data_IF_169004557610
#
_entry.id   IF_169004557610
#
_cell.length_a   1.000
_cell.length_b   1.000
_cell.length_c   1.000
_cell.angle_alpha   90.00
_cell.angle_beta   90.00
_cell.angle_gamma   90.00
#
_symmetry.space_group_name_H-M   'P 1'
#
loop_
_entity.id
_entity.type
_entity.pdbx_description
1 polymer ?
#
# COMPACT_ATOMS: atom_id res chain seq x y z
N UNK A 1 -7.01 90.64 -13.86
CA UNK A 1 -5.88 89.43 -12.95
C UNK A 1 -6.21 88.06 -12.72
N UNK A 2 -5.90 86.95 -13.42
CA UNK A 2 -6.59 85.89 -13.84
C UNK A 2 -5.48 84.89 -13.19
N UNK A 3 -5.87 84.11 -12.15
CA UNK A 3 -4.72 83.20 -11.30
C UNK A 3 -5.36 81.63 -12.19
N UNK A 4 -4.18 81.50 -12.82
CA UNK A 4 -4.47 79.83 -13.42
C UNK A 4 -4.32 79.18 -12.27
N UNK A 5 -5.10 77.93 -12.00
CA UNK A 5 -4.65 76.99 -11.32
C UNK A 5 -4.57 75.95 -11.84
N UNK A 6 -3.27 75.21 -12.09
CA UNK A 6 -2.83 73.95 -12.86
C UNK A 6 -2.90 72.82 -11.88
N UNK A 7 -3.88 71.81 -12.51
CA UNK A 7 -4.44 70.46 -12.22
C UNK A 7 -3.36 69.59 -12.46
N UNK A 8 -2.36 69.30 -11.53
CA UNK A 8 -1.42 68.04 -11.42
C UNK A 8 -2.17 66.64 -11.32
N UNK A 9 -2.52 65.90 -12.77
CA UNK A 9 -2.95 64.49 -12.30
C UNK A 9 -2.10 63.70 -12.36
N UNK A 10 -1.88 63.08 -11.19
CA UNK A 10 -1.00 62.39 -10.45
C UNK A 10 -1.46 60.53 -11.33
N UNK A 11 -1.07 60.17 -12.15
CA UNK A 11 -1.07 58.57 -12.61
C UNK A 11 -0.81 57.62 -11.45
N UNK A 12 -1.55 57.28 -11.21
CA UNK A 12 -1.46 55.99 -9.89
C UNK A 12 -1.09 54.80 -10.66
N UNK A 13 0.13 54.73 -11.48
CA UNK A 13 0.44 52.80 -11.66
C UNK A 13 0.15 51.77 -10.50
N UNK A 14 -1.64 51.27 -11.06
CA UNK A 14 -1.76 50.11 -10.24
C UNK A 14 -0.93 49.31 -11.17
N UNK A 15 -0.08 48.17 -9.87
CA UNK A 15 0.04 47.06 -9.99
C UNK A 15 -0.90 46.22 -9.71
N UNK A 16 -1.43 45.77 -11.09
CA UNK A 16 -2.38 44.59 -11.18
C UNK A 16 -1.25 43.18 -10.35
N UNK A 17 -1.50 42.42 -9.59
CA UNK A 17 -1.22 41.49 -9.30
C UNK A 17 -1.09 40.27 -10.76
N UNK A 18 -0.12 39.68 -11.10
CA UNK A 18 -0.61 38.85 -11.61
C UNK A 18 -0.97 37.77 -11.47
N UNK A 19 -2.16 37.16 -11.89
CA UNK A 19 -2.99 36.14 -11.48
C UNK A 19 -1.83 35.10 -11.88
N UNK A 20 -0.89 34.57 -11.19
CA UNK A 20 -0.30 32.82 -11.51
C UNK A 20 -1.42 31.95 -12.18
N UNK A 21 -1.37 31.87 -13.16
CA UNK A 21 -2.06 31.16 -13.62
C UNK A 21 -1.87 29.49 -12.92
N UNK A 22 -3.18 28.30 -13.50
CA UNK A 22 -2.35 27.15 -12.73
C UNK A 22 -1.31 26.84 -13.29
N UNK A 23 -0.71 25.80 -12.40
CA UNK A 23 0.67 25.76 -12.64
C UNK A 23 0.03 24.14 -13.47
N UNK A 24 0.96 24.14 -14.31
CA UNK A 24 0.50 22.92 -15.43
C UNK A 24 1.38 21.59 -15.06
N UNK A 25 0.88 20.47 -14.66
CA UNK A 25 1.20 19.55 -14.77
C UNK A 25 2.27 19.07 -15.95
N UNK A 26 3.78 18.61 -15.61
CA UNK A 26 5.33 17.78 -16.27
C UNK A 26 4.73 16.28 -16.43
N UNK A 27 4.76 15.54 -17.43
CA UNK A 27 5.24 14.55 -17.61
C UNK A 27 6.67 14.39 -18.18
N UNK A 28 6.73 12.71 -17.22
CA UNK A 28 8.00 12.07 -17.87
C UNK A 28 7.41 10.57 -18.08
N UNK A 29 7.70 9.81 -19.31
CA UNK A 29 7.85 8.92 -19.75
C UNK A 29 9.40 8.10 -19.67
N UNK A 30 9.26 7.06 -19.69
CA UNK A 30 10.91 5.59 -19.54
C UNK A 30 10.14 4.24 -19.48
N UNK A 31 10.80 3.71 -19.79
CA UNK A 31 10.58 2.17 -19.59
C UNK A 31 12.17 1.46 -18.75
N UNK A 32 11.90 0.51 -18.25
CA UNK A 32 12.62 -0.13 -17.43
C UNK A 32 12.54 -1.84 -17.81
N UNK A 33 13.43 -2.55 -18.18
CA UNK A 33 13.30 -3.90 -18.66
C UNK A 33 11.90 -3.91 -19.78
N UNK A 34 10.65 -4.46 -19.53
CA UNK A 34 9.78 -4.77 -20.22
C UNK A 34 8.78 -3.67 -19.49
N UNK A 35 8.64 -3.40 -17.87
CA UNK A 35 7.90 -2.08 -17.61
C UNK A 35 8.21 -0.53 -18.27
N UNK A 36 6.72 -0.35 -18.17
CA UNK A 36 6.59 1.35 -18.86
C UNK A 36 5.74 2.17 -18.09
N UNK A 37 6.50 3.40 -17.55
CA UNK A 37 6.04 4.27 -16.65
C UNK A 37 5.78 5.84 -17.31
N UNK A 38 5.29 6.02 -17.03
CA UNK A 38 4.67 7.04 -16.64
C UNK A 38 4.29 8.17 -15.56
N UNK A 39 5.21 9.33 -15.40
CA UNK A 39 5.29 9.73 -13.69
C UNK A 39 4.93 11.20 -14.29
N UNK A 40 3.99 11.58 -13.36
CA UNK A 40 3.29 13.06 -13.53
C UNK A 40 3.21 13.94 -11.87
N UNK A 41 3.98 15.43 -12.46
CA UNK A 41 4.03 16.25 -11.38
C UNK A 41 3.94 17.50 -11.43
N UNK A 42 3.96 18.22 -10.43
CA UNK A 42 4.22 19.40 -10.85
C UNK A 42 5.77 20.22 -10.50
N UNK A 43 5.64 21.57 -11.38
CA UNK A 43 7.29 21.57 -11.56
C UNK A 43 7.82 21.78 -10.32
N UNK A 44 7.57 22.11 -9.39
CA UNK A 44 8.32 22.20 -7.95
C UNK A 44 8.34 20.70 -7.39
N UNK A 45 8.08 19.65 -7.72
CA UNK A 45 8.16 18.13 -7.31
C UNK A 45 9.25 17.39 -8.82
N UNK A 46 9.98 17.97 -9.35
CA UNK A 46 11.09 17.95 -10.43
C UNK A 46 11.79 17.44 -9.60
N UNK A 47 12.53 17.20 -9.01
CA UNK A 47 13.44 16.40 -7.92
C UNK A 47 12.47 15.67 -7.42
N UNK A 48 12.04 15.64 -6.70
CA UNK A 48 11.05 14.39 -6.30
C UNK A 48 10.88 13.38 -7.35
N UNK A 49 10.40 13.53 -8.50
CA UNK A 49 9.78 13.11 -9.58
C UNK A 49 11.26 12.05 -10.19
N UNK A 50 12.73 12.85 -10.06
CA UNK A 50 13.55 11.99 -10.20
C UNK A 50 13.85 11.05 -9.27
N UNK A 51 13.81 10.93 -7.97
CA UNK A 51 13.71 10.20 -6.77
C UNK A 51 12.45 9.30 -6.99
N UNK A 52 11.55 9.15 -7.36
CA UNK A 52 10.60 8.22 -7.39
C UNK A 52 10.83 7.60 -9.34
N UNK A 53 11.41 8.32 -9.87
CA UNK A 53 11.86 7.24 -11.43
C UNK A 53 12.86 6.34 -10.71
N UNK A 54 13.84 6.67 -10.06
CA UNK A 54 14.72 6.05 -9.51
C UNK A 54 14.23 4.82 -8.68
N UNK A 55 13.31 5.05 -7.81
CA UNK A 55 12.78 3.86 -6.97
C UNK A 55 12.10 3.26 -8.05
N UNK A 56 10.87 3.61 -9.37
CA UNK A 56 10.46 2.41 -9.77
C UNK A 56 11.37 1.76 -10.57
N UNK A 57 12.36 2.05 -11.45
CA UNK A 57 13.77 0.96 -12.04
C UNK A 57 14.58 0.15 -10.97
N UNK A 58 14.44 0.97 -9.49
CA UNK A 58 14.99 -0.28 -8.56
C UNK A 58 13.79 -1.67 -8.43
N UNK A 59 12.55 -1.09 -8.58
CA UNK A 59 11.72 -1.93 -8.00
C UNK A 59 11.12 -3.29 -8.90
N UNK A 60 11.47 -2.87 -10.09
CA UNK A 60 11.10 -3.52 -11.17
C UNK A 60 11.50 -5.11 -11.47
N UNK A 61 13.08 -5.23 -11.02
CA UNK A 61 13.54 -6.71 -10.71
C UNK A 61 12.68 -7.08 -9.42
N UNK A 62 12.37 -7.04 -8.60
CA UNK A 62 11.98 -7.19 -7.07
C UNK A 62 10.49 -7.65 -7.82
N UNK A 63 9.41 -7.73 -8.75
CA UNK A 63 8.78 -7.81 -9.21
C UNK A 63 8.58 -9.23 -10.11
N UNK A 64 9.97 -9.22 -10.65
CA UNK A 64 10.14 -10.42 -11.41
C UNK A 64 9.51 -11.99 -11.03
N UNK A 65 9.50 -12.38 -9.53
CA UNK A 65 9.26 -13.31 -8.79
C UNK A 65 7.81 -13.61 -9.10
N UNK A 66 6.97 -12.54 -9.82
CA UNK A 66 5.55 -12.18 -9.82
C UNK A 66 4.96 -12.22 -11.16
N UNK A 67 6.14 -12.56 -12.22
CA UNK A 67 5.98 -12.46 -13.22
C UNK A 67 6.06 -10.83 -13.87
N UNK A 68 6.12 -9.96 -13.52
CA UNK A 68 6.34 -8.24 -13.39
C UNK A 68 4.73 -7.69 -14.32
N UNK A 69 5.30 -6.29 -14.60
CA UNK A 69 3.81 -5.84 -15.27
C UNK A 69 3.37 -6.24 -16.47
N UNK A 70 2.09 -6.16 -16.72
CA UNK A 70 1.80 -6.78 -17.69
C UNK A 70 1.03 -5.31 -18.61
N UNK A 71 0.88 -4.02 -17.76
CA UNK A 71 0.22 -3.32 -18.44
C UNK A 71 1.15 -1.72 -17.89
N UNK A 72 1.34 -0.37 -18.86
CA UNK A 72 2.04 0.86 -18.46
C UNK A 72 1.25 1.16 -16.78
N UNK A 73 2.33 1.95 -16.18
CA UNK A 73 1.73 2.39 -14.80
C UNK A 73 1.83 4.01 -14.86
N UNK A 74 1.36 4.61 -14.69
CA UNK A 74 1.14 6.01 -14.19
C UNK A 74 1.35 6.39 -12.96
N UNK A 75 1.98 7.16 -12.42
CA UNK A 75 2.35 7.59 -10.94
C UNK A 75 2.01 9.05 -10.98
N UNK A 76 1.52 9.09 -10.28
CA UNK A 76 0.84 11.23 -9.79
C UNK A 76 1.39 11.34 -8.72
N UNK A 77 2.46 12.22 -8.42
CA UNK A 77 2.68 12.98 -7.71
C UNK A 77 2.33 14.12 -7.25
N UNK A 78 1.49 13.95 -5.90
CA UNK A 78 0.49 14.71 -5.18
C UNK A 78 1.62 15.74 -4.39
N UNK A 79 1.37 17.18 -4.71
CA UNK A 79 2.39 18.29 -3.85
C UNK A 79 2.31 18.02 -1.88
N UNK A 80 0.75 17.96 -1.76
CA UNK A 80 0.85 17.64 -0.05
C UNK A 80 -0.03 16.43 0.17
N UNK A 81 -0.30 16.12 1.47
CA UNK A 81 -1.13 15.14 1.61
C UNK A 81 -2.38 14.93 1.60
N UNK A 82 -2.72 16.20 2.06
CA UNK A 82 -4.15 16.70 1.16
C UNK A 82 -4.53 16.53 0.03
N UNK A 83 -3.70 16.55 -1.15
CA UNK A 83 -4.02 16.87 -2.07
C UNK A 83 -4.10 15.42 -2.56
N UNK A 84 -3.11 14.45 -2.05
CA UNK A 84 -3.42 12.82 -1.80
C UNK A 84 -4.60 12.06 -1.46
N UNK A 85 -5.22 12.76 -0.66
CA UNK A 85 -6.38 12.37 0.16
C UNK A 85 -7.84 12.80 -1.04
N UNK A 86 -7.63 13.72 -1.06
CA UNK A 86 -8.47 14.60 -2.20
C UNK A 86 -8.71 13.46 -3.19
N UNK A 87 -7.27 13.25 -4.27
CA UNK A 87 -7.33 12.32 -5.43
C UNK A 87 -7.92 11.18 -5.00
N UNK A 88 -7.70 10.31 -4.09
CA UNK A 88 -8.08 8.95 -3.71
C UNK A 88 -9.49 8.72 -3.06
N UNK A 89 -9.80 10.16 -2.35
CA UNK A 89 -11.24 10.17 -1.20
C UNK A 89 -10.62 9.55 -0.61
N UNK A 90 -9.80 9.15 0.53
CA UNK A 90 -9.59 8.66 1.22
C UNK A 90 -9.13 9.98 2.35
N UNK A 91 -9.83 10.23 3.80
CA UNK A 91 -9.46 11.52 4.24
C UNK A 91 -9.68 11.04 5.82
N UNK A 92 -8.48 11.21 6.62
CA UNK A 92 -8.21 11.17 7.61
C UNK A 92 -7.18 10.01 7.80
N UNK A 93 -6.26 9.52 7.35
CA UNK A 93 -5.82 8.13 7.31
C UNK A 93 -4.20 8.86 6.93
N UNK A 94 -3.89 9.64 8.30
CA UNK A 94 -2.22 10.42 8.35
C UNK A 94 -1.52 9.82 8.11
N UNK A 95 -1.13 8.61 7.87
CA UNK A 95 -0.36 7.51 7.76
C UNK A 95 -0.01 7.22 5.60
N UNK A 96 -0.98 7.61 5.46
CA UNK A 96 -1.22 7.20 3.75
C UNK A 96 -0.07 8.27 2.75
N UNK A 97 0.58 7.78 2.46
CA UNK A 97 1.69 8.34 1.34
C UNK A 97 1.50 7.69 0.01
N UNK A 98 0.91 6.56 -0.02
CA UNK A 98 0.58 6.08 -1.47
C UNK A 98 -0.69 5.42 -1.90
N UNK A 99 -1.36 4.95 -3.09
CA UNK A 99 -2.61 4.32 -3.36
C UNK A 99 -2.34 3.82 -4.72
N UNK A 100 -2.62 2.64 -4.88
CA UNK A 100 -2.16 1.68 -6.08
C UNK A 100 -3.40 1.35 -6.40
N UNK A 101 -3.85 1.45 -7.93
CA UNK A 101 -5.10 0.69 -8.44
C UNK A 101 -4.68 -0.02 -9.26
N UNK A 102 -5.21 -0.55 -10.38
CA UNK A 102 -4.55 -1.42 -11.35
C UNK A 102 -3.36 -0.99 -12.43
N UNK A 103 -3.65 0.69 -12.96
CA UNK A 103 -2.27 1.30 -13.22
C UNK A 103 -2.01 2.92 -13.22
N UNK A 104 -2.31 2.81 -11.64
CA UNK A 104 -2.09 3.87 -11.65
C UNK A 104 -1.68 4.20 -9.94
N UNK A 105 -0.74 4.55 -9.71
CA UNK A 105 -0.14 5.00 -8.28
C UNK A 105 -0.19 6.31 -8.22
N UNK A 106 -1.28 7.15 -7.33
CA UNK A 106 -1.25 8.02 -6.80
C UNK A 106 -0.41 8.35 -5.37
N UNK A 107 0.66 9.43 -5.34
CA UNK A 107 1.90 9.08 -4.28
C UNK A 107 1.84 10.68 -3.52
N UNK A 108 2.02 10.81 -2.31
CA UNK A 108 2.46 12.13 -1.46
C UNK A 108 3.79 12.46 -2.44
N UNK A 109 4.28 13.51 -2.61
CA UNK A 109 5.52 14.19 -3.15
C UNK A 109 6.62 13.69 -1.54
N UNK A 110 7.70 12.88 -1.98
CA UNK A 110 8.83 13.06 -0.84
C UNK A 110 9.04 13.73 -0.30
N UNK A 111 9.08 14.73 -1.17
CA UNK A 111 9.68 15.85 -0.38
C UNK A 111 9.41 16.27 0.37
N UNK A 112 7.35 15.84 0.94
CA UNK A 112 6.99 16.39 1.83
C UNK A 112 6.73 15.42 3.30
N UNK A 113 7.19 14.27 3.47
CA UNK A 113 7.64 13.73 4.46
C UNK A 113 8.11 13.58 5.31
N UNK A 114 8.26 14.99 5.92
CA UNK A 114 8.81 15.22 6.99
C UNK A 114 9.75 16.49 6.87
N UNK A 115 10.52 16.96 8.14
CA UNK A 115 11.03 18.30 7.70
C UNK A 115 12.04 18.19 6.63
N UNK A 116 13.10 16.56 6.45
CA UNK A 116 13.67 16.23 5.74
C UNK A 116 13.39 15.40 3.90
N UNK A 117 12.09 15.31 4.29
CA UNK A 117 11.89 14.88 3.19
C UNK A 117 12.21 12.98 2.94
N UNK A 118 11.47 12.17 2.36
CA UNK A 118 11.75 11.21 2.27
C UNK A 118 13.28 10.36 2.60
N UNK A 119 13.58 9.63 3.01
CA UNK A 119 15.10 8.56 2.79
C UNK A 119 14.86 7.76 1.66
N UNK A 120 15.87 7.68 0.54
CA UNK A 120 15.71 6.84 -0.44
C UNK A 120 14.98 5.31 -0.68
N UNK A 121 15.98 4.49 1.03
CA UNK A 121 15.39 3.15 1.63
C UNK A 121 13.53 3.16 1.36
N UNK A 122 13.15 4.72 2.31
CA UNK A 122 11.70 4.70 2.38
C UNK A 122 10.58 4.69 1.47
N UNK A 123 11.17 5.63 0.36
CA UNK A 123 10.63 5.61 -1.18
C UNK A 123 10.85 4.30 -2.17
N UNK A 124 12.15 3.75 -1.93
CA UNK A 124 12.11 1.99 -2.56
C UNK A 124 11.24 1.61 -2.30
N UNK A 125 10.94 1.18 -0.40
CA UNK A 125 9.87 0.42 -0.26
C UNK A 125 9.04 0.67 -0.28
N UNK A 126 8.33 1.70 -0.17
CA UNK A 126 6.89 2.36 -0.41
C UNK A 126 6.58 1.83 -2.20
N UNK A 127 7.44 2.46 -2.99
CA UNK A 127 7.17 2.36 -4.50
C UNK A 127 7.04 0.64 -4.91
N UNK A 128 8.13 -0.31 -4.17
CA UNK A 128 7.98 -1.49 -4.46
C UNK A 128 6.43 -1.83 -3.97
N UNK A 129 6.13 -1.82 -3.00
CA UNK A 129 4.91 -2.08 -2.54
C UNK A 129 3.59 -1.75 -3.66
N UNK A 130 3.64 -0.41 -3.78
CA UNK A 130 2.62 -0.20 -4.62
C UNK A 130 2.87 -0.64 -6.04
N UNK A 131 3.87 -0.79 -6.41
CA UNK A 131 4.12 -1.79 -7.78
C UNK A 131 3.54 -2.79 -7.97
N UNK A 132 3.84 -3.64 -6.52
CA UNK A 132 3.22 -4.95 -6.19
C UNK A 132 1.80 -5.33 -6.28
N UNK A 133 0.65 -4.50 -5.80
CA UNK A 133 -0.23 -4.12 -5.92
C UNK A 133 -1.28 -3.96 -7.44
N UNK A 134 -0.05 -3.02 -8.40
CA UNK A 134 -0.33 -3.16 -9.51
C UNK A 134 0.38 -4.25 -10.25
N UNK A 135 0.88 -5.00 -9.75
CA UNK A 135 1.49 -6.57 -10.35
C UNK A 135 -0.29 -7.40 -10.30
N UNK A 136 0.09 -7.32 -9.11
CA UNK A 136 -1.31 -8.52 -8.48
C UNK A 136 -2.48 -8.60 -9.22
N UNK A 137 -2.55 -6.69 -9.50
CA UNK A 137 -4.38 -6.84 -9.73
C UNK A 137 -4.30 -6.83 -11.49
N UNK A 138 -3.12 -6.50 -11.46
CA UNK A 138 -2.91 -6.96 -13.29
C UNK A 138 -2.67 -8.27 -13.97
N UNK A 139 -2.08 -9.04 -12.78
CA UNK A 139 -2.56 -10.88 -12.59
C UNK A 139 -3.83 -11.52 -12.60
N UNK A 140 -4.39 -10.53 -11.81
CA UNK A 140 -5.81 -11.44 -11.11
C UNK A 140 -7.12 -10.66 -12.22
N UNK A 141 -6.85 -10.07 -13.19
CA UNK A 141 -7.92 -9.30 -13.40
C UNK A 141 -7.24 -8.42 -15.06
N UNK A 142 -8.75 -7.52 -15.36
CA UNK A 142 -8.23 -6.74 -16.40
C UNK A 142 -8.95 -5.22 -15.61
N UNK A 143 -8.75 -3.96 -15.86
CA UNK A 143 -9.00 -3.29 -15.48
C UNK A 143 -9.87 -3.16 -14.42
N UNK A 144 -11.16 -3.79 -15.14
CA UNK A 144 -12.69 -3.31 -14.80
C UNK A 144 -12.88 -5.29 -13.65
N UNK A 145 -12.41 -6.09 -13.65
CA UNK A 145 -12.41 -7.08 -12.99
C UNK A 145 -12.01 -7.39 -12.01
N UNK A 146 -10.60 -6.90 -12.17
CA UNK A 146 -9.81 -7.12 -10.87
C UNK A 146 -10.47 -7.04 -9.59
N UNK A 147 -11.47 -5.69 -9.56
CA UNK A 147 -12.06 -5.58 -8.34
C UNK A 147 -13.28 -6.44 -8.16
N UNK A 148 -13.72 -7.30 -8.35
CA UNK A 148 -14.14 -8.25 -8.25
C UNK A 148 -13.91 -9.44 -7.37
N UNK A 149 -12.52 -9.51 -7.74
CA UNK A 149 -11.76 -10.88 -7.63
C UNK A 149 -11.88 -11.34 -5.66
N UNK A 150 -12.18 -10.54 -5.13
CA UNK A 150 -12.51 -10.79 -3.63
C UNK A 150 -10.94 -10.97 -3.01
N UNK A 151 -9.90 -10.43 -3.38
CA UNK A 151 -8.71 -10.57 -2.86
C UNK A 151 -8.55 -9.70 -1.55
N UNK A 152 -8.38 -10.69 -0.69
CA UNK A 152 -8.54 -9.97 0.98
C UNK A 152 -7.49 -9.45 1.21
N UNK A 153 -7.37 -8.31 2.10
CA UNK A 153 -6.58 -7.49 2.84
C UNK A 153 -5.27 -8.58 3.04
N UNK A 154 -5.16 -9.06 3.64
CA UNK A 154 -4.07 -9.82 4.21
C UNK A 154 -3.23 -10.44 3.41
N UNK A 155 -3.47 -10.59 2.14
CA UNK A 155 -2.98 -11.08 0.81
C UNK A 155 -2.60 -10.08 0.12
N UNK A 156 -3.13 -9.12 0.07
CA UNK A 156 -2.68 -7.85 -0.91
C UNK A 156 -1.11 -7.40 -0.28
N UNK A 157 -1.54 -7.02 1.12
CA UNK A 157 -0.88 -6.09 2.13
C UNK A 157 0.16 -7.43 1.67
N UNK A 158 -0.04 -7.85 2.53
CA UNK A 158 0.88 -8.81 2.81
C UNK A 158 2.55 -9.67 1.93
N UNK A 159 1.60 -10.01 0.44
CA UNK A 159 2.33 -9.94 -0.63
C UNK A 159 3.22 -8.69 -1.14
N UNK A 160 2.55 -7.56 -0.72
CA UNK A 160 3.34 -6.16 -1.25
C UNK A 160 4.35 -5.92 0.18
N UNK A 161 3.95 -5.63 1.18
CA UNK A 161 5.05 -5.82 2.44
C UNK A 161 6.16 -6.61 2.23
N UNK A 162 5.99 -8.13 1.64
CA UNK A 162 7.12 -9.12 1.40
C UNK A 162 7.66 -8.74 0.40
N UNK A 163 7.62 -8.46 -0.83
CA UNK A 163 7.75 -8.08 -1.97
C UNK A 163 8.84 -6.94 -1.27
N UNK A 164 7.98 -5.29 -0.81
CA UNK A 164 9.28 -4.33 -0.47
C UNK A 164 10.21 -5.03 0.48
N UNK A 165 9.93 -5.54 1.04
CA UNK A 165 11.03 -6.27 2.40
C UNK A 165 10.74 -5.42 3.77
N UNK A 166 9.49 -5.14 3.84
CA UNK A 166 9.52 -4.30 5.06
C UNK A 166 8.66 -4.60 6.20
N UNK A 167 9.63 -6.11 6.78
CA UNK A 167 8.99 -6.54 7.85
C UNK A 167 9.88 -6.01 8.76
N UNK A 168 10.46 -5.54 8.93
CA UNK A 168 11.43 -5.25 10.40
C UNK A 168 10.38 -3.86 10.25
N UNK A 169 9.43 -3.43 10.06
CA UNK A 169 8.55 -2.18 10.54
C UNK A 169 7.26 -2.72 10.85
N UNK A 170 7.08 -3.73 10.99
CA UNK A 170 6.12 -4.76 11.51
C UNK A 170 6.84 -5.24 13.17
N UNK A 171 5.74 -5.84 13.80
CA UNK A 171 6.32 -6.32 15.55
C UNK A 171 6.20 -7.80 14.97
N UNK A 172 6.84 -8.63 15.68
CA UNK A 172 6.74 -10.13 15.58
C UNK A 172 5.77 -10.66 16.03
N UNK A 173 5.82 -12.24 15.51
CA UNK A 173 4.55 -12.77 15.69
C UNK A 173 4.04 -12.92 16.97
N UNK A 174 4.86 -12.71 18.19
CA UNK A 174 5.00 -12.40 19.52
C UNK A 174 3.57 -11.24 19.99
N UNK A 175 3.79 -9.89 19.50
CA UNK A 175 3.44 -8.86 19.52
C UNK A 175 1.81 -9.39 18.75
N UNK A 176 1.44 -10.63 17.60
CA UNK A 176 0.31 -10.98 16.93
C UNK A 176 -0.15 -11.45 18.21
N UNK A 177 0.49 -12.69 18.84
CA UNK A 177 -0.10 -13.39 20.02
C UNK A 177 -0.50 -12.79 21.13
N UNK A 178 0.24 -11.49 21.66
CA UNK A 178 -0.56 -10.75 22.69
C UNK A 178 -1.44 -9.99 22.35
N UNK A 179 -1.67 -9.21 20.96
CA UNK A 179 -2.78 -9.25 20.22
C UNK A 179 -4.06 -9.62 20.48
N UNK A 180 -4.34 -11.37 19.95
CA UNK A 180 -4.87 -12.44 20.39
C UNK A 180 -5.32 -13.44 21.61
N UNK A 181 -4.23 -12.35 22.75
CA UNK A 181 -4.63 -13.07 24.16
C UNK A 181 -5.34 -11.90 24.57
N UNK A 182 -5.19 -10.40 24.38
CA UNK A 182 -6.48 -9.38 24.93
C UNK A 182 -7.92 -9.27 24.56
N UNK A 183 -7.71 -9.84 23.32
CA UNK A 183 -9.25 -9.96 22.15
C UNK A 183 -10.13 -11.24 22.91
N UNK A 184 -9.68 -11.79 23.61
CA UNK A 184 -10.18 -13.40 24.05
C UNK A 184 -10.78 -13.07 25.38
N UNK A 185 -11.85 -13.19 25.88
CA UNK A 185 -12.06 -12.95 27.25
C UNK A 185 -11.97 -14.07 27.99
N UNK A 186 -11.37 -13.64 29.37
CA UNK A 186 -10.84 -14.84 30.37
C UNK A 186 -9.79 -15.37 29.67
N UNK A 187 -9.15 -14.95 28.66
CA UNK A 187 -7.46 -15.11 28.71
C UNK A 187 -6.44 -14.66 29.76
N UNK A 188 -7.08 -13.68 30.67
CA UNK A 188 -6.28 -13.43 31.70
C UNK A 188 -5.88 -14.68 33.03
N UNK A 189 -6.95 -15.36 32.59
CA UNK A 189 -7.02 -16.65 33.71
C UNK A 189 -5.89 -17.63 34.23
N UNK A 190 -4.54 -17.10 33.33
CA UNK A 190 -3.04 -17.67 34.04
C UNK A 190 -3.28 -19.40 33.55
N UNK A 191 -4.44 -19.93 32.42
CA UNK A 191 -4.14 -21.23 32.17
C UNK A 191 -3.77 -21.31 30.65
N UNK A 192 -2.53 -21.45 30.31
CA UNK A 192 -1.56 -21.17 29.10
C UNK A 192 -2.54 -22.14 28.19
N UNK A 193 -2.77 -23.84 28.73
CA UNK A 193 -3.13 -23.98 27.08
C UNK A 193 -4.55 -23.87 26.70
N UNK A 194 -5.67 -23.18 27.69
CA UNK A 194 -6.93 -22.95 27.75
C UNK A 194 -7.17 -21.80 26.86
N UNK A 195 -6.03 -20.42 26.82
CA UNK A 195 -5.83 -19.65 25.92
C UNK A 195 -5.02 -19.95 24.62
N UNK A 196 -4.71 -20.79 24.30
CA UNK A 196 -3.75 -21.24 23.15
C UNK A 196 -4.77 -22.23 22.38
N UNK A 197 -5.47 -23.02 22.78
CA UNK A 197 -6.48 -23.62 22.37
C UNK A 197 -7.70 -22.40 21.39
N UNK A 198 -8.20 -21.16 22.74
CA UNK A 198 -9.29 -20.11 22.14
C UNK A 198 -8.68 -19.26 20.76
N UNK A 199 -7.44 -19.24 21.20
CA UNK A 199 -6.77 -18.29 19.63
C UNK A 199 -6.77 -19.11 18.51
N UNK A 200 -6.53 -20.19 18.33
CA UNK A 200 -6.88 -20.87 17.32
C UNK A 200 -8.62 -21.31 16.96
N UNK A 201 -9.29 -20.53 17.13
CA UNK A 201 -10.99 -20.36 16.77
C UNK A 201 -10.35 -18.66 16.06
N UNK A 202 -11.26 -18.63 15.39
CA UNK A 202 -11.29 -17.00 14.71
C UNK A 202 -12.08 -16.47 15.67
N UNK A 203 -11.24 -15.19 15.44
CA UNK A 203 -11.81 -14.24 16.73
C UNK A 203 -12.54 -13.18 15.43
N UNK A 204 -13.60 -12.90 15.94
CA UNK A 204 -14.48 -12.14 15.45
C UNK A 204 -15.52 -10.91 15.97
N UNK A 205 -15.50 -9.85 15.37
CA UNK A 205 -15.12 -8.92 14.78
C UNK A 205 -13.53 -8.56 15.56
N UNK A 206 -12.95 -7.98 14.56
CA UNK A 206 -11.09 -7.46 14.59
C UNK A 206 -10.62 -8.20 14.35
N UNK A 207 -10.24 -9.66 13.75
CA UNK A 207 -9.18 -10.04 13.83
C UNK A 207 -8.87 -9.79 12.37
N UNK A 208 -7.18 -9.99 12.78
CA UNK A 208 -6.55 -8.87 11.76
C UNK A 208 -6.62 -9.85 10.24
N UNK A 209 -6.87 -10.77 9.98
CA UNK A 209 -6.35 -11.73 8.81
C UNK A 209 -7.83 -11.58 8.20
N UNK A 210 -9.15 -12.13 9.37
CA UNK A 210 -10.27 -12.82 8.64
C UNK A 210 -11.20 -11.48 8.57
N UNK A 211 -11.21 -10.64 9.44
CA UNK A 211 -11.96 -9.66 9.67
C UNK A 211 -11.60 -7.88 10.26
N UNK A 212 -10.54 -7.36 9.71
CA UNK A 212 -9.92 -6.75 9.77
C UNK A 212 -10.51 -4.70 9.80
N UNK A 213 -11.17 -4.71 8.91
CA UNK A 213 -11.91 -3.87 8.91
C UNK A 213 -12.62 -2.79 10.17
N UNK A 214 -12.77 -3.60 11.68
CA UNK A 214 -13.13 -2.92 12.82
C UNK A 214 -11.93 -2.42 13.12
N UNK A 215 -10.88 -2.79 13.11
CA UNK A 215 -9.28 -2.11 13.64
C UNK A 215 -8.63 -1.41 13.05
N UNK A 216 -8.66 -1.63 11.63
CA UNK A 216 -8.18 -1.20 10.54
C UNK A 216 -7.39 0.66 10.56
N UNK A 217 -8.43 1.35 11.12
CA UNK A 217 -8.20 2.40 11.27
C UNK A 217 -6.92 3.04 12.83
N UNK A 218 -7.55 2.19 13.60
CA UNK A 218 -6.89 2.71 14.87
C UNK A 218 -5.67 1.69 15.61
N UNK A 219 -5.73 -0.05 14.57
CA UNK A 219 -4.26 -0.70 15.02
C UNK A 219 -3.98 -1.32 13.13
N UNK A 220 -3.96 0.01 12.60
CA UNK A 220 -3.36 -0.75 11.17
C UNK A 220 -1.82 -1.04 11.38
N UNK A 221 -0.86 -0.76 12.44
CA UNK A 221 0.60 -1.67 12.55
C UNK A 221 0.21 -3.06 12.93
N UNK A 222 -0.90 -3.90 13.41
CA UNK A 222 -1.17 -4.60 13.63
C UNK A 222 -2.15 -5.26 12.25
N UNK A 223 -2.60 -5.15 11.73
CA UNK A 223 -3.40 -5.03 10.62
C UNK A 223 -2.34 -5.53 9.41
N UNK A 224 -1.41 -4.94 8.85
CA UNK A 224 -0.20 -4.74 8.46
C UNK A 224 0.75 -5.91 8.92
N UNK A 225 1.05 -5.95 9.94
CA UNK A 225 1.97 -7.26 10.56
C UNK A 225 1.56 -7.97 10.70
N UNK A 226 0.02 -8.70 10.67
CA UNK A 226 -0.15 -9.76 10.22
C UNK A 226 -0.54 -10.65 9.02
N UNK A 227 -0.82 -9.39 7.90
CA UNK A 227 -0.69 -9.17 6.86
C UNK A 227 0.81 -9.62 6.18
N UNK A 228 1.79 -9.09 6.64
CA UNK A 228 2.76 -9.57 6.38
C UNK A 228 3.36 -11.34 6.90
N UNK A 229 3.30 -11.35 7.94
CA UNK A 229 3.43 -12.57 9.07
C UNK A 229 2.99 -13.36 8.14
N UNK A 230 1.11 -13.43 7.53
CA UNK A 230 0.52 -14.37 7.00
C UNK A 230 1.31 -14.59 5.71
N UNK A 231 1.62 -14.14 4.73
CA UNK A 231 2.20 -13.62 3.59
C UNK A 231 3.58 -14.68 3.83
N UNK A 232 4.61 -14.02 4.87
CA UNK A 232 5.54 -14.77 4.84
C UNK A 232 5.75 -16.32 5.13
N UNK A 233 3.92 -16.62 5.61
CA UNK A 233 3.84 -18.27 6.47
C UNK A 233 3.22 -18.33 5.07
N UNK A 234 2.95 -18.56 4.17
CA UNK A 234 2.45 -19.03 3.22
C UNK A 234 3.45 -19.07 2.01
N UNK A 235 4.26 -18.29 1.79
CA UNK A 235 5.52 -18.19 0.93
C UNK A 235 6.28 -19.14 1.48
N UNK A 236 6.93 -19.35 2.68
CA UNK A 236 7.79 -20.67 3.46
C UNK A 236 7.12 -22.16 3.59
N UNK A 237 5.35 -22.11 3.44
CA UNK A 237 4.92 -23.35 3.87
C UNK A 237 4.94 -23.83 1.98
N UNK A 238 4.42 -22.59 1.15
CA UNK A 238 4.01 -23.28 -0.24
C UNK A 238 4.80 -23.08 -1.22
N UNK A 239 5.39 -21.58 -1.10
CA UNK A 239 6.45 -21.39 -1.66
C UNK A 239 6.05 -20.20 -2.72
N UNK A 240 6.68 -18.86 -3.42
CA UNK A 240 6.45 -17.96 -4.08
C UNK A 240 5.83 -18.53 -5.61
N UNK A 241 6.23 -19.82 -5.97
CA UNK A 241 5.12 -20.57 -7.20
C UNK A 241 3.34 -20.51 -6.70
N UNK A 242 3.37 -20.96 -5.69
CA UNK A 242 2.03 -21.44 -5.67
C UNK A 242 1.27 -19.57 -5.36
N UNK A 243 1.82 -18.85 -5.12
CA UNK A 243 1.07 -17.20 -4.64
C UNK A 243 1.26 -16.91 -5.81
N UNK A 244 1.95 -17.07 -6.57
CA UNK A 244 2.06 -16.75 -8.39
C UNK A 244 0.86 -17.41 -8.77
N UNK A 245 0.73 -18.43 -8.72
CA UNK A 245 -0.26 -19.23 -9.13
C UNK A 245 -1.60 -19.00 -8.84
N UNK A 246 -2.47 -18.56 -7.73
CA UNK A 246 -3.62 -18.34 -7.07
C UNK A 246 -3.63 -17.00 -7.79
N UNK A 247 -2.66 -15.87 -8.31
CA UNK A 247 -2.75 -14.84 -9.39
C UNK A 247 -3.43 -14.79 -10.42
N UNK A 248 -2.25 -16.09 -10.99
CA UNK A 248 -2.95 -16.69 -12.76
C UNK A 248 -4.13 -16.70 -12.61
N UNK A 249 -4.33 -17.72 -11.85
CA UNK A 249 -5.65 -18.21 -11.60
C UNK A 249 -7.13 -17.46 -11.66
N UNK A 250 -6.63 -16.40 -10.66
CA UNK A 250 -7.95 -14.85 -10.66
C UNK A 250 -7.93 -14.45 -11.97
N UNK A 251 -6.63 -14.44 -12.81
CA UNK A 251 -6.95 -14.12 -13.85
C UNK A 251 -7.17 -14.92 -15.29
N UNK A 252 -7.60 -16.00 -14.85
CA UNK A 252 -8.31 -17.17 -15.82
C UNK A 252 -10.03 -16.98 -15.59
N UNK A 253 -10.16 -15.98 -14.39
CA UNK A 253 -11.64 -15.83 -14.04
C UNK A 253 -12.59 -16.40 -12.88
N UNK A 254 -11.70 -16.98 -11.63
CA UNK A 254 -11.57 -17.22 -10.94
C UNK A 254 -12.15 -15.70 -9.58
N UNK A 255 -12.67 -16.18 -9.08
CA UNK A 255 -12.43 -15.46 -7.40
C UNK A 255 -11.22 -16.23 -6.37
N UNK A 256 -10.85 -15.20 -5.67
CA UNK A 256 -9.71 -15.23 -4.53
C UNK A 256 -9.81 -16.81 -3.66
N UNK A 257 -11.35 -16.77 -3.47
CA UNK A 257 -11.39 -18.37 -2.17
C UNK A 257 -11.54 -19.38 -3.21
N UNK A 258 -11.37 -19.40 -4.72
CA UNK A 258 -11.88 -20.55 -5.55
C UNK A 258 -10.41 -21.04 -5.99
N UNK A 259 -9.66 -19.35 -6.03
CA UNK A 259 -7.98 -19.70 -6.95
C UNK A 259 -7.16 -19.98 -6.00
N UNK A 260 -7.24 -19.55 -4.41
CA UNK A 260 -6.41 -19.94 -3.49
C UNK A 260 -6.44 -21.60 -2.58
N UNK A 261 -7.90 -21.82 -3.03
CA UNK A 261 -8.23 -23.42 -2.75
C UNK A 261 -7.59 -24.12 -3.62
N UNK A 262 -7.74 -23.80 -5.18
CA UNK A 262 -7.19 -24.63 -6.14
C UNK A 262 -5.39 -25.08 -6.42
N UNK A 263 -5.12 -23.33 -6.14
CA UNK A 263 -3.26 -23.32 -6.06
C UNK A 263 -2.88 -24.47 -4.68
N UNK A 264 -3.51 -24.32 -3.56
CA UNK A 264 -2.68 -24.59 -2.57
C UNK A 264 -3.59 -25.30 -1.67
N UNK A 265 -4.56 -25.91 -2.15
CA UNK A 265 -4.99 -27.12 -1.93
C UNK A 265 -6.32 -27.23 -0.59
N UNK A 266 -6.16 -25.73 0.09
CA UNK A 266 -7.10 -25.92 1.39
C UNK A 266 -7.84 -24.30 1.09
N UNK A 267 -9.05 -24.18 1.75
CA UNK A 267 -10.05 -22.69 1.82
C UNK A 267 -8.69 -21.77 2.47
N UNK A 268 -8.89 -20.75 1.79
CA UNK A 268 -8.66 -19.09 2.68
C UNK A 268 -8.76 -19.41 4.92
N UNK A 269 -9.98 -19.92 4.77
CA UNK A 269 -10.55 -19.86 6.35
C UNK A 269 -9.79 -20.97 6.92
N UNK A 270 -9.37 -21.88 6.53
CA UNK A 270 -8.27 -22.68 7.09
C UNK A 270 -6.96 -22.60 6.99
N UNK A 271 -6.57 -21.74 5.90
CA UNK A 271 -5.08 -21.16 6.00
C UNK A 271 -4.86 -20.13 7.03
N UNK A 272 -6.04 -19.67 7.41
CA UNK A 272 -6.30 -18.51 8.65
C UNK A 272 -6.01 -19.04 10.14
N UNK A 273 -6.84 -20.23 9.75
CA UNK A 273 -6.87 -20.84 11.13
C UNK A 273 -5.48 -21.76 11.37
N UNK A 274 -4.48 -22.12 10.27
CA UNK A 274 -3.54 -22.34 10.16
C UNK A 274 -2.22 -21.06 10.77
N UNK A 275 -2.57 -20.40 10.17
CA UNK A 275 -1.67 -19.41 10.26
C UNK A 275 -1.81 -18.66 11.96
N UNK A 276 -2.94 -18.44 12.35
CA UNK A 276 -3.27 -18.47 14.09
C UNK A 276 -2.25 -19.54 14.67
N UNK A 277 -2.19 -21.22 14.85
CA UNK A 277 -1.71 -21.79 15.23
C UNK A 277 -0.26 -21.69 15.14
N UNK A 278 0.18 -20.78 14.00
CA UNK A 278 1.79 -20.36 13.78
C UNK A 278 1.86 -19.72 14.83
N UNK A 279 1.18 -18.43 14.92
CA UNK A 279 1.39 -17.76 15.61
C UNK A 279 1.44 -17.78 17.07
N UNK A 280 0.51 -18.56 17.47
CA UNK A 280 0.69 -19.43 18.96
C UNK A 280 1.43 -19.94 19.38
N UNK A 281 2.07 -21.07 18.29
CA UNK A 281 3.25 -21.80 18.97
C UNK A 281 4.87 -20.89 18.31
N UNK A 282 4.97 -20.04 17.61
CA UNK A 282 6.16 -19.68 17.79
C UNK A 282 6.20 -18.27 18.44
N UNK A 283 5.09 -17.42 19.34
CA UNK A 283 5.29 -16.62 19.86
C UNK A 283 5.70 -17.08 21.53
N UNK A 284 5.73 -18.18 21.30
CA UNK A 284 6.21 -18.96 22.92
C UNK A 284 7.32 -19.54 22.91
N UNK A 285 8.52 -19.08 22.12
CA UNK A 285 9.53 -19.18 22.04
C UNK A 285 10.41 -18.24 22.49
N UNK A 286 10.55 -18.39 23.48
CA UNK A 286 11.53 -17.64 24.62
C UNK A 286 12.99 -18.12 24.18
#
# INVERSE_FOLDING_TARGET
MARAVSLALLLAAACAPHAIGPVEPRAQEFTTGTARFRVVYLPEDAVAAKQVRHALEAAVPRLDRWGGLRYPVTVTIHPTHEALEGAVHRQGYDWLRAWARFQTIDLQSPRTWGLLGASEKKLDELVTHELTHCTMYQLAGDELSWMYKEIPRWFSEGVASFTAGQGYRYGGVEDLYEFYQEKIPGSGDGVPGRTRAAIAVAVQPGDPIVDPDPIYQDQSQIVYGAAHHAAHFLVRRYGEARVLEIMRLMGSGLRFPAAFRQAIGITDAEFAADFRRYVVWQGWRN
#
